data_IF_733970659837
#
_entry.id   IF_733970659837
#
_cell.length_a   1.000
_cell.length_b   1.000
_cell.length_c   1.000
_cell.angle_alpha   90.00
_cell.angle_beta   90.00
_cell.angle_gamma   90.00
#
_symmetry.space_group_name_H-M   'P 1'
#
loop_
_entity.id
_entity.type
_entity.pdbx_description
1 polymer ?
#
# COMPACT_ATOMS: atom_id res chain seq x y z
N UNK A 1 19.40 63.49 24.21
CA UNK A 1 18.10 63.83 23.65
C UNK A 1 18.33 63.36 22.24
N UNK A 2 18.14 61.93 21.78
CA UNK A 2 18.62 61.96 20.40
C UNK A 2 18.72 62.65 18.50
N UNK A 3 19.24 62.80 18.45
CA UNK A 3 19.44 63.33 17.68
C UNK A 3 18.60 63.36 15.88
N UNK A 4 17.91 62.10 16.31
CA UNK A 4 16.95 61.50 15.32
C UNK A 4 15.39 62.35 15.88
N UNK A 5 15.34 62.21 17.31
CA UNK A 5 14.21 63.18 17.78
C UNK A 5 14.20 64.63 17.44
N UNK A 6 15.26 65.31 17.51
CA UNK A 6 15.61 66.91 17.20
C UNK A 6 15.05 67.07 15.58
N UNK A 7 15.58 66.37 15.21
CA UNK A 7 15.37 66.26 13.45
C UNK A 7 14.14 66.14 12.94
N UNK A 8 13.04 64.89 14.14
CA UNK A 8 11.52 64.77 13.74
C UNK A 8 10.90 65.68 14.17
N UNK A 9 11.43 66.39 15.49
CA UNK A 9 10.62 67.80 15.65
C UNK A 9 10.61 68.73 15.20
N UNK A 10 12.03 69.56 14.95
CA UNK A 10 12.05 70.18 13.56
C UNK A 10 11.27 70.25 12.35
N UNK A 11 11.03 69.07 11.83
CA UNK A 11 10.50 69.14 10.27
C UNK A 11 8.68 68.78 11.24
N UNK A 12 8.51 68.68 12.37
CA UNK A 12 7.26 68.65 12.60
C UNK A 12 6.28 70.04 12.97
N UNK A 13 7.39 71.14 13.42
CA UNK A 13 7.03 71.94 13.74
C UNK A 13 7.22 73.23 12.55
N UNK A 14 8.16 72.81 11.39
CA UNK A 14 7.99 73.29 10.37
C UNK A 14 6.85 73.21 9.54
N UNK A 15 6.33 72.08 9.17
CA UNK A 15 5.01 71.54 8.86
C UNK A 15 3.53 72.15 9.55
N UNK A 16 3.51 72.42 10.99
CA UNK A 16 2.72 72.76 11.78
C UNK A 16 2.79 74.60 11.79
N UNK A 17 3.58 75.11 11.53
CA UNK A 17 4.17 76.48 11.36
C UNK A 17 3.45 76.82 9.98
N UNK A 18 3.62 76.19 8.87
CA UNK A 18 3.09 76.25 7.86
C UNK A 18 1.93 76.30 8.17
N UNK A 19 1.43 75.31 8.33
CA UNK A 19 -0.26 75.03 7.91
C UNK A 19 -0.78 75.62 9.10
N UNK A 20 -0.77 76.45 10.04
CA UNK A 20 -1.58 76.67 11.45
C UNK A 20 -0.84 78.28 12.18
N UNK A 21 0.30 78.72 10.89
CA UNK A 21 1.27 80.14 11.24
C UNK A 21 1.32 80.91 12.15
N UNK A 22 1.45 79.39 13.40
CA UNK A 22 2.11 80.27 14.73
C UNK A 22 3.17 78.72 14.61
N UNK A 23 4.03 79.03 15.53
CA UNK A 23 5.17 78.35 16.35
C UNK A 23 4.74 76.95 17.56
N UNK A 24 4.51 75.58 17.40
CA UNK A 24 4.30 74.78 18.37
C UNK A 24 4.55 74.82 19.31
N UNK A 25 4.24 75.60 20.42
CA UNK A 25 4.28 75.38 21.77
C UNK A 25 4.61 73.78 22.23
N UNK A 26 5.88 74.08 22.90
CA UNK A 26 6.29 72.78 23.58
C UNK A 26 6.20 71.58 24.17
N UNK A 27 4.68 72.21 24.73
CA UNK A 27 4.18 71.36 25.38
C UNK A 27 2.64 70.47 24.36
N UNK A 28 2.88 70.93 23.16
CA UNK A 28 2.46 70.76 21.96
C UNK A 28 3.22 69.89 21.22
N UNK A 29 4.57 69.80 21.46
CA UNK A 29 5.41 68.93 20.70
C UNK A 29 5.72 67.73 21.96
N UNK A 30 5.77 68.07 22.93
CA UNK A 30 5.80 66.74 23.55
C UNK A 30 4.07 65.53 23.71
N UNK A 31 3.14 66.28 23.90
CA UNK A 31 2.40 65.40 23.45
C UNK A 31 1.66 64.84 21.71
N UNK A 32 2.60 65.67 21.11
CA UNK A 32 2.54 64.67 19.64
C UNK A 32 3.69 63.79 19.36
N UNK A 33 4.97 64.16 20.07
CA UNK A 33 6.02 62.92 20.42
C UNK A 33 5.07 61.77 20.95
N UNK A 34 4.40 61.81 22.44
CA UNK A 34 4.19 60.55 22.78
C UNK A 34 2.15 59.94 22.52
N UNK A 35 2.36 60.85 21.39
CA UNK A 35 0.88 60.37 20.12
C UNK A 35 1.70 59.15 19.59
N UNK A 36 2.64 59.89 19.08
CA UNK A 36 3.58 59.49 17.83
C UNK A 36 4.49 57.97 18.39
N UNK A 37 4.60 58.15 19.38
CA UNK A 37 5.09 56.71 20.19
C UNK A 37 3.98 55.47 20.53
N UNK A 38 2.83 56.04 21.05
CA UNK A 38 1.92 55.50 21.22
C UNK A 38 1.17 54.50 19.97
N UNK A 39 0.86 55.45 19.01
CA UNK A 39 0.77 54.84 17.45
C UNK A 39 1.44 53.87 16.89
N UNK A 40 2.94 54.39 17.12
CA UNK A 40 4.52 53.27 16.52
C UNK A 40 3.78 51.94 17.43
N UNK A 41 3.60 52.16 18.70
CA UNK A 41 3.43 50.76 19.28
C UNK A 41 1.85 50.02 19.22
N UNK A 42 0.95 50.86 18.90
CA UNK A 42 -0.33 50.47 18.50
C UNK A 42 -0.40 49.82 16.97
N UNK A 43 0.51 50.53 15.74
CA UNK A 43 0.80 49.94 14.22
C UNK A 43 1.39 48.88 14.37
N UNK A 44 2.27 48.26 15.43
CA UNK A 44 3.40 47.84 15.62
C UNK A 44 2.41 45.78 16.21
N UNK A 45 1.63 46.39 16.93
CA UNK A 45 0.66 45.17 17.79
C UNK A 45 -0.03 45.30 16.46
N UNK A 46 -1.15 45.57 15.89
CA UNK A 46 -2.02 45.48 15.03
C UNK A 46 -1.62 44.81 14.00
N UNK A 47 0.20 44.81 13.16
CA UNK A 47 0.58 44.27 12.36
C UNK A 47 1.02 42.82 12.78
N UNK A 48 0.83 42.47 13.91
CA UNK A 48 1.48 41.10 14.34
C UNK A 48 0.23 40.69 14.41
N UNK A 49 -0.86 41.21 15.31
CA UNK A 49 -2.33 40.63 14.83
C UNK A 49 -3.04 40.38 13.42
N UNK A 50 -2.97 41.15 12.64
CA UNK A 50 -2.90 40.67 11.01
C UNK A 50 -2.21 39.57 10.81
N UNK A 51 -0.88 39.61 11.24
CA UNK A 51 0.17 38.25 10.78
C UNK A 51 -0.30 37.13 10.89
N UNK A 52 -0.59 37.21 12.11
CA UNK A 52 -1.05 36.12 13.19
C UNK A 52 -2.54 35.04 12.32
N UNK A 53 -4.00 36.41 11.50
CA UNK A 53 -4.77 36.00 11.37
C UNK A 53 -4.43 35.64 10.15
N UNK A 54 -3.68 36.22 9.48
CA UNK A 54 -3.00 35.73 8.16
C UNK A 54 -3.10 34.15 8.26
N UNK A 55 -2.11 34.21 9.07
CA UNK A 55 -1.61 32.87 9.12
C UNK A 55 -2.34 31.87 9.95
N UNK A 56 -3.37 32.05 10.97
CA UNK A 56 -4.21 31.19 11.36
C UNK A 56 -5.29 30.39 10.17
N UNK A 57 -5.39 31.77 9.14
CA UNK A 57 -6.48 31.36 7.80
C UNK A 57 -5.71 30.37 7.06
N UNK A 58 -4.55 30.90 6.74
CA UNK A 58 -3.55 29.82 5.56
C UNK A 58 -4.00 28.50 6.92
N UNK A 59 -3.81 28.31 8.16
CA UNK A 59 -3.90 27.02 8.77
C UNK A 59 -5.24 26.33 8.37
N UNK A 60 -6.27 27.44 8.57
CA UNK A 60 -7.24 26.58 8.37
C UNK A 60 -8.00 26.44 7.09
N UNK A 61 -7.54 27.00 6.39
CA UNK A 61 -7.41 26.87 4.82
C UNK A 61 -7.12 25.55 4.73
N UNK A 62 -5.72 25.14 4.71
CA UNK A 62 -5.10 24.20 4.67
C UNK A 62 -5.77 23.16 5.46
N UNK A 63 -6.22 22.63 6.76
CA UNK A 63 -6.89 21.69 7.48
C UNK A 63 -8.17 21.73 6.86
N UNK A 64 -8.92 22.81 6.26
CA UNK A 64 -10.05 22.93 5.67
C UNK A 64 -10.47 22.20 4.49
N UNK A 65 -9.36 21.28 4.11
CA UNK A 65 -9.78 20.02 3.43
C UNK A 65 -10.31 19.00 3.50
N UNK A 66 -10.99 19.26 4.46
CA UNK A 66 -12.31 18.18 4.84
C UNK A 66 -13.44 18.84 4.16
N UNK A 67 -13.48 17.54 3.10
CA UNK A 67 -14.71 17.57 2.20
C UNK A 67 -15.96 17.26 3.37
N UNK A 68 -16.81 18.86 3.07
CA UNK A 68 -17.87 18.88 3.85
C UNK A 68 -18.89 17.09 2.97
N UNK A 69 -19.35 16.15 3.66
CA UNK A 69 -20.11 15.75 3.21
C UNK A 69 -22.04 16.25 3.52
N UNK A 70 -22.83 16.25 2.70
CA UNK A 70 -23.72 16.68 3.06
C UNK A 70 -24.47 15.82 3.87
N UNK A 71 -24.51 14.32 3.33
CA UNK A 71 -24.78 13.03 3.80
C UNK A 71 -23.80 12.22 4.25
N UNK A 72 -24.08 10.81 5.03
CA UNK A 72 -23.28 9.74 5.36
C UNK A 72 -23.14 8.84 3.97
N UNK A 73 -23.82 8.66 3.62
CA UNK A 73 -23.70 7.97 2.08
C UNK A 73 -22.73 8.44 0.92
N UNK A 74 -23.03 10.08 0.98
CA UNK A 74 -21.75 10.70 0.25
C UNK A 74 -19.96 10.66 0.57
N UNK A 75 -20.12 10.29 2.02
CA UNK A 75 -18.56 10.50 2.96
C UNK A 75 -18.30 8.85 2.51
N UNK A 76 -19.19 8.03 2.43
CA UNK A 76 -19.04 6.39 2.28
C UNK A 76 -18.36 6.19 0.86
N UNK A 77 -19.16 6.35 -0.26
CA UNK A 77 -18.72 6.74 -1.40
C UNK A 77 -17.29 7.15 -1.85
N UNK A 78 -17.11 8.20 -1.14
CA UNK A 78 -16.45 9.03 -1.03
C UNK A 78 -14.54 8.50 -0.57
N UNK A 79 -15.40 7.57 0.20
CA UNK A 79 -13.76 7.16 0.73
C UNK A 79 -14.05 5.74 0.43
N UNK A 80 -14.44 5.06 -0.19
CA UNK A 80 -14.59 3.96 -1.30
C UNK A 80 -14.14 3.84 -2.19
N UNK A 81 -14.60 5.35 -3.24
CA UNK A 81 -13.78 5.73 -4.21
C UNK A 81 -12.27 6.01 -4.36
N UNK A 82 -12.03 6.31 -3.12
CA UNK A 82 -10.23 6.89 -2.71
C UNK A 82 -9.88 5.81 -2.84
N UNK A 83 -10.59 4.35 -2.10
CA UNK A 83 -9.17 3.54 -1.18
C UNK A 83 -9.56 2.21 -2.23
N UNK A 84 -10.76 1.98 -2.80
CA UNK A 84 -11.07 0.95 -3.81
C UNK A 84 -10.19 0.82 -5.04
N UNK A 85 -9.28 1.60 -5.61
CA UNK A 85 -7.99 1.50 -6.67
C UNK A 85 -7.11 0.69 -5.86
N UNK A 86 -6.78 1.06 -4.79
CA UNK A 86 -5.34 0.58 -4.11
C UNK A 86 -5.79 -0.77 -3.44
N UNK A 87 -7.08 -0.95 -3.19
CA UNK A 87 -7.70 -2.31 -2.81
C UNK A 87 -7.83 -3.60 -3.73
N UNK A 88 -8.51 -2.79 -4.69
CA UNK A 88 -8.47 -4.21 -6.17
C UNK A 88 -7.01 -4.18 -6.51
N UNK A 89 -5.67 -3.19 -6.57
CA UNK A 89 -4.10 -3.16 -6.69
C UNK A 89 -3.88 -4.63 -5.46
N UNK A 90 -4.21 -4.35 -4.21
CA UNK A 90 -3.72 -5.14 -3.61
C UNK A 90 -4.22 -6.75 -4.06
N UNK A 91 -5.38 -6.82 -3.94
CA UNK A 91 -6.10 -7.98 -4.29
C UNK A 91 -5.49 -8.93 -5.29
N UNK A 92 -5.32 -8.00 -6.43
CA UNK A 92 -4.74 -8.79 -7.47
C UNK A 92 -2.99 -9.38 -7.38
N UNK A 93 -2.30 -8.23 -6.57
CA UNK A 93 -0.67 -8.86 -5.90
C UNK A 93 -0.83 -9.88 -5.11
N UNK A 94 -1.97 -10.10 -4.07
CA UNK A 94 -2.08 -11.25 -3.03
C UNK A 94 -2.62 -12.65 -3.79
N UNK A 95 -3.37 -12.05 -4.72
CA UNK A 95 -3.39 -13.84 -6.25
C UNK A 95 -2.31 -13.95 -6.49
N UNK A 96 -1.98 -13.44 -7.21
CA UNK A 96 -0.51 -13.46 -8.09
C UNK A 96 0.65 -14.11 -6.73
N UNK A 97 0.94 -13.49 -6.06
CA UNK A 97 1.55 -14.25 -4.19
C UNK A 97 1.19 -15.57 -3.89
N UNK A 98 0.21 -15.98 -4.17
CA UNK A 98 -0.86 -16.72 -3.44
C UNK A 98 -0.45 -18.27 -5.05
N UNK A 99 -0.61 -17.83 -5.82
CA UNK A 99 -0.77 -18.46 -7.31
C UNK A 99 1.11 -19.22 -7.20
N UNK A 100 1.55 -18.09 -6.99
CA UNK A 100 3.27 -18.46 -7.10
C UNK A 100 3.60 -19.50 -6.14
N UNK A 101 3.50 -19.28 -5.11
CA UNK A 101 3.67 -20.10 -3.90
C UNK A 101 3.28 -21.30 -3.75
N UNK A 102 1.88 -21.57 -4.41
CA UNK A 102 1.20 -22.97 -4.31
C UNK A 102 1.28 -23.69 -6.04
N UNK A 103 2.32 -22.64 -6.98
CA UNK A 103 2.88 -23.70 -8.01
C UNK A 103 4.14 -23.68 -7.54
N UNK A 104 5.04 -23.44 -6.94
CA UNK A 104 6.50 -23.62 -6.14
C UNK A 104 6.48 -25.12 -5.73
N UNK A 105 5.44 -25.01 -4.47
CA UNK A 105 5.00 -25.99 -3.18
C UNK A 105 4.80 -27.67 -4.59
N UNK A 106 4.17 -27.37 -5.36
CA UNK A 106 3.79 -28.22 -6.58
C UNK A 106 4.83 -28.75 -7.17
N UNK A 107 5.88 -27.56 -7.75
CA UNK A 107 6.78 -28.35 -9.03
C UNK A 107 7.79 -29.26 -7.52
N UNK A 108 8.39 -28.39 -6.11
CA UNK A 108 9.45 -29.14 -5.51
C UNK A 108 8.66 -30.59 -4.80
N UNK A 109 7.26 -31.19 -4.67
CA UNK A 109 7.55 -32.26 -4.33
C UNK A 109 7.23 -32.94 -5.41
N UNK A 110 6.88 -32.46 -6.84
CA UNK A 110 6.77 -32.79 -8.18
C UNK A 110 8.79 -33.40 -8.16
N UNK A 111 9.09 -32.61 -8.44
CA UNK A 111 10.78 -32.94 -8.64
C UNK A 111 11.55 -33.56 -7.73
N UNK A 112 11.33 -33.76 -6.41
CA UNK A 112 11.47 -34.56 -5.52
C UNK A 112 10.97 -35.85 -5.64
N UNK A 113 10.16 -36.50 -6.23
CA UNK A 113 9.52 -37.90 -6.18
C UNK A 113 10.44 -37.87 -7.75
N UNK A 114 10.72 -37.11 -8.91
CA UNK A 114 11.16 -37.81 -10.24
C UNK A 114 12.75 -37.88 -9.61
N UNK A 115 13.44 -37.22 -8.82
CA UNK A 115 15.13 -37.13 -7.88
C UNK A 115 15.42 -38.54 -7.20
N UNK A 116 14.05 -38.67 -6.26
CA UNK A 116 14.24 -39.90 -5.41
C UNK A 116 13.99 -41.22 -6.18
N UNK A 117 13.47 -41.41 -7.21
CA UNK A 117 12.88 -42.62 -8.25
C UNK A 117 13.22 -42.46 -9.64
N UNK A 118 14.30 -42.83 -10.13
CA UNK A 118 14.54 -42.79 -11.03
C UNK A 118 13.84 -43.11 -12.41
N UNK A 119 12.82 -44.33 -12.06
CA UNK A 119 12.14 -45.21 -12.79
C UNK A 119 10.40 -45.00 -12.78
N UNK A 120 10.14 -43.27 -11.94
CA UNK A 120 8.76 -42.81 -11.99
C UNK A 120 8.34 -43.10 -13.27
N UNK A 121 8.85 -42.77 -14.26
CA UNK A 121 8.40 -42.41 -15.64
C UNK A 121 7.73 -43.53 -16.35
N UNK A 122 8.36 -44.66 -15.89
CA UNK A 122 7.82 -46.31 -16.32
C UNK A 122 6.19 -46.70 -15.04
N UNK A 123 6.27 -45.87 -13.89
CA UNK A 123 5.45 -46.66 -13.12
C UNK A 123 4.07 -45.69 -13.12
N UNK A 124 4.16 -44.17 -13.96
CA UNK A 124 3.09 -43.56 -14.77
C UNK A 124 2.25 -44.29 -15.41
N UNK A 125 2.54 -44.99 -16.40
CA UNK A 125 1.62 -46.12 -16.88
C UNK A 125 0.96 -46.99 -16.20
N UNK A 126 1.75 -47.49 -15.53
CA UNK A 126 0.86 -48.56 -14.19
C UNK A 126 -0.33 -47.58 -13.13
N UNK A 127 0.02 -46.71 -13.21
CA UNK A 127 -1.26 -45.30 -12.71
C UNK A 127 -2.50 -45.18 -13.45
N UNK A 128 -2.17 -44.80 -14.85
CA UNK A 128 -3.35 -44.54 -15.59
C UNK A 128 -4.06 -46.14 -15.77
N UNK A 129 -3.52 -47.25 -15.75
CA UNK A 129 -5.10 -48.46 -15.90
C UNK A 129 -4.85 -49.56 -14.69
N UNK A 130 -4.31 -48.74 -13.67
CA UNK A 130 -4.08 -50.12 -12.64
C UNK A 130 -5.78 -49.41 -11.26
N UNK A 131 -6.32 -50.41 -11.12
CA UNK A 131 -7.43 -50.76 -10.50
C UNK A 131 -6.62 -50.31 -8.87
N UNK A 132 -7.27 -50.23 -7.85
CA UNK A 132 -6.62 -50.31 -6.46
C UNK A 132 -7.94 -50.73 -5.58
N UNK A 133 -7.85 -51.46 -4.75
CA UNK A 133 -8.71 -51.83 -3.97
C UNK A 133 -7.56 -52.08 -2.51
N UNK A 134 -9.19 -51.28 -1.55
CA UNK A 134 -8.73 -51.24 -0.24
C UNK A 134 -9.14 -52.34 0.56
N UNK A 135 -8.34 -53.12 1.00
CA UNK A 135 -9.02 -54.34 2.02
C UNK A 135 -7.88 -54.40 2.72
N UNK A 136 -8.69 -54.27 4.30
CA UNK A 136 -8.21 -54.49 5.75
C UNK A 136 -7.24 -53.90 6.03
N UNK A 137 -7.40 -52.29 5.33
CA UNK A 137 -6.86 -51.12 5.84
C UNK A 137 -5.37 -51.28 5.16
N UNK A 138 -5.27 -52.00 3.79
CA UNK A 138 -4.13 -51.76 2.69
C UNK A 138 -4.74 -51.43 1.74
N UNK A 139 -3.82 -50.84 0.59
CA UNK A 139 -4.03 -50.50 -0.51
C UNK A 139 -3.61 -51.65 -1.21
N UNK A 140 -4.33 -52.14 -2.12
CA UNK A 140 -3.43 -53.58 -3.07
C UNK A 140 -4.09 -52.95 -4.34
N UNK A 141 -2.60 -53.36 -5.46
CA UNK A 141 -2.58 -53.29 -7.06
C UNK A 141 -3.49 -54.34 -7.22
N UNK A 142 -4.30 -54.22 -7.84
CA UNK A 142 -4.89 -55.62 -8.38
C UNK A 142 -4.55 -55.56 -10.03
N UNK A 143 -4.13 -57.26 -10.41
CA UNK A 143 -3.46 -57.34 -11.17
C UNK A 143 -4.44 -58.73 -11.88
N UNK A 144 -4.59 -58.67 -13.42
CA UNK A 144 -4.97 -60.01 -13.91
C UNK A 144 -3.98 -60.57 -14.67
N UNK A 145 -4.27 -61.96 -14.55
CA UNK A 145 -2.94 -62.90 -15.71
C UNK A 145 -3.30 -62.42 -16.74
N UNK A 146 -1.72 -62.30 -17.45
CA UNK A 146 -1.45 -61.46 -19.02
C UNK A 146 -2.73 -62.78 -20.01
N UNK A 147 -3.24 -62.56 -20.85
CA UNK A 147 -4.01 -63.71 -21.72
C UNK A 147 -2.85 -64.40 -22.47
N UNK A 148 -3.58 -65.59 -22.69
CA UNK A 148 -2.48 -66.29 -23.50
C UNK A 148 -2.36 -65.84 -25.29
N UNK A 149 -3.38 -65.18 -25.64
CA UNK A 149 -3.71 -64.73 -27.45
C UNK A 149 -4.08 -63.25 -26.93
N UNK A 150 -4.08 -61.92 -27.23
CA UNK A 150 -4.08 -60.74 -27.61
C UNK A 150 -2.88 -59.53 -26.97
N UNK A 151 -3.35 -57.89 -26.55
CA UNK A 151 -2.51 -57.26 -26.63
C UNK A 151 -2.66 -57.18 -24.89
N UNK A 152 -0.87 -57.36 -24.30
CA UNK A 152 -1.22 -57.02 -22.55
C UNK A 152 -1.34 -55.58 -22.32
N UNK A 153 -2.54 -55.17 -21.31
CA UNK A 153 -2.49 -54.13 -21.03
C UNK A 153 -1.91 -53.64 -19.74
N UNK A 154 -0.77 -52.45 -19.98
CA UNK A 154 -0.54 -52.11 -18.80
C UNK A 154 -1.03 -51.65 -17.91
N UNK A 155 -0.45 -52.14 -16.63
CA UNK A 155 -1.12 -52.27 -15.53
C UNK A 155 -2.14 -52.52 -14.76
N UNK A 156 -2.74 -53.34 -15.81
CA UNK A 156 -4.05 -54.81 -15.73
C UNK A 156 -3.36 -55.91 -15.73
N UNK A 157 -2.29 -56.25 -16.61
CA UNK A 157 -2.20 -57.35 -16.49
C UNK A 157 -0.91 -57.51 -16.00
N UNK A 158 -0.27 -59.05 -15.57
CA UNK A 158 1.00 -59.63 -15.04
C UNK A 158 1.04 -60.95 -15.69
N UNK A 159 2.67 -61.59 -15.48
CA UNK A 159 3.01 -62.23 -15.92
C UNK A 159 3.88 -63.20 -14.56
N UNK A 160 3.38 -64.44 -14.66
CA UNK A 160 4.76 -65.14 -13.70
C UNK A 160 5.41 -66.00 -14.00
N UNK A 161 6.82 -65.33 -13.90
CA UNK A 161 7.68 -65.81 -14.19
C UNK A 161 8.15 -66.99 -12.77
N UNK A 162 8.23 -68.53 -13.76
CA UNK A 162 7.71 -69.92 -12.84
C UNK A 162 9.64 -69.55 -12.32
N UNK A 163 10.23 -69.33 -13.34
CA UNK A 163 11.88 -69.77 -13.44
C UNK A 163 12.23 -69.22 -11.94
N UNK A 164 12.02 -67.80 -11.76
CA UNK A 164 12.59 -66.83 -10.72
C UNK A 164 11.67 -66.83 -9.40
N UNK A 165 10.69 -67.53 -9.47
CA UNK A 165 9.07 -67.21 -8.81
C UNK A 165 9.24 -65.52 -8.47
N UNK A 166 8.53 -64.47 -9.37
CA UNK A 166 8.36 -63.18 -9.73
C UNK A 166 7.57 -63.10 -10.48
N UNK A 167 6.97 -61.95 -10.41
CA UNK A 167 5.71 -61.37 -11.16
C UNK A 167 6.25 -60.52 -12.06
N UNK A 168 6.11 -60.48 -13.02
CA UNK A 168 6.04 -59.11 -14.07
C UNK A 168 5.28 -58.48 -14.23
N UNK A 169 5.46 -57.09 -14.06
CA UNK A 169 3.98 -56.50 -14.82
C UNK A 169 4.85 -55.50 -15.72
N UNK A 170 3.66 -55.58 -16.94
CA UNK A 170 4.48 -54.57 -18.33
C UNK A 170 4.23 -53.23 -17.97
N UNK A 171 5.51 -52.63 -18.30
CA UNK A 171 5.88 -51.19 -18.39
C UNK A 171 5.42 -50.29 -19.58
N UNK A 172 4.74 -51.20 -20.59
CA UNK A 172 4.71 -50.79 -22.18
C UNK A 172 6.05 -51.29 -22.82
N UNK A 173 6.13 -51.42 -24.18
CA UNK A 173 7.04 -51.85 -24.95
C UNK A 173 7.99 -50.84 -25.58
N UNK A 174 9.30 -50.70 -25.71
CA UNK A 174 10.33 -49.33 -25.80
C UNK A 174 10.65 -49.46 -27.47
#
# INVERSE_FOLDING_TARGET
>A
MNDQLRELLNRLNGKYGQKYGHLMDDWTSMLLEEIHENFAGLAAEIKSCTQAIGQAQTKIKTSQRAVHFGSTREALFYALGITAPAAIAATIISILIFWYAYTEERFQKLRSIIDTYENVSDYVLLMQGGQVIERGGGNYLVLRPAPSKGNMMVGEDYVYDHKNKRVLVPLGRK
#
